data_IF_177149189478
#
_entry.id   IF_177149189478
#
_cell.length_a   1.000
_cell.length_b   1.000
_cell.length_c   1.000
_cell.angle_alpha   90.00
_cell.angle_beta   90.00
_cell.angle_gamma   90.00
#
_symmetry.space_group_name_H-M   'P 1'
#
loop_
_entity.id
_entity.type
_entity.pdbx_description
1 polymer ?
#
# COMPACT_ATOMS: atom_id res chain seq x y z
N UNK A 1 13.73 11.04 6.71
CA UNK A 1 13.10 10.53 7.98
C UNK A 1 11.74 11.18 8.66
N UNK A 2 10.49 10.53 8.38
CA UNK A 2 9.34 10.90 8.82
C UNK A 2 9.34 11.30 10.38
N UNK A 3 8.84 12.39 10.52
CA UNK A 3 8.28 12.72 12.03
C UNK A 3 7.00 11.73 12.72
N UNK A 4 6.76 11.62 13.97
CA UNK A 4 5.21 10.59 13.93
C UNK A 4 4.07 11.15 13.89
N UNK A 5 3.82 12.67 13.32
CA UNK A 5 2.79 13.11 13.35
C UNK A 5 2.57 12.39 11.50
N UNK A 6 3.92 12.83 10.92
CA UNK A 6 3.45 12.45 9.40
C UNK A 6 3.43 10.70 9.42
N UNK A 7 3.87 9.94 9.78
CA UNK A 7 3.70 8.74 10.04
C UNK A 7 2.45 8.19 10.17
N UNK A 8 1.51 8.88 11.16
CA UNK A 8 0.15 9.03 12.41
C UNK A 8 -0.68 9.68 10.70
N UNK A 9 -0.48 10.25 10.03
CA UNK A 9 -1.62 10.64 8.92
C UNK A 9 -1.28 9.91 7.58
N UNK A 10 -0.04 9.21 7.29
CA UNK A 10 -0.08 8.18 6.48
C UNK A 10 -0.79 7.16 6.93
N UNK A 11 -0.69 6.38 8.00
CA UNK A 11 -1.24 5.39 8.41
C UNK A 11 -2.97 5.20 8.74
N UNK A 12 -3.10 6.45 8.94
CA UNK A 12 -4.70 6.94 8.32
C UNK A 12 -5.05 6.78 6.84
N UNK A 13 -4.30 7.57 6.37
CA UNK A 13 -4.45 7.70 4.66
C UNK A 13 -4.14 6.01 3.99
N UNK A 14 -3.55 5.11 4.24
CA UNK A 14 -3.42 3.43 4.25
C UNK A 14 -4.96 3.26 4.58
N UNK A 15 -5.00 3.06 6.08
CA UNK A 15 -6.16 2.69 6.44
C UNK A 15 -7.41 2.99 5.55
N UNK A 16 -7.42 4.36 5.40
CA UNK A 16 -8.83 4.57 4.64
C UNK A 16 -8.98 4.10 3.37
N UNK A 17 -7.90 4.19 2.32
CA UNK A 17 -7.90 3.85 0.93
C UNK A 17 -8.01 1.76 1.06
N UNK A 18 -7.54 1.04 1.95
CA UNK A 18 -7.94 0.29 2.24
C UNK A 18 -9.52 -0.04 2.48
N UNK A 19 -9.99 0.63 2.91
CA UNK A 19 -11.24 0.65 3.77
C UNK A 19 -12.09 1.08 2.38
N UNK A 20 -12.19 2.30 1.65
CA UNK A 20 -12.77 2.08 0.61
C UNK A 20 -12.36 0.90 -0.29
N UNK A 21 -11.40 0.26 -0.70
CA UNK A 21 -11.79 -1.21 -1.86
C UNK A 21 -13.25 -2.07 -0.53
N UNK A 22 -12.75 -1.92 0.15
CA UNK A 22 -13.72 -2.97 1.03
C UNK A 22 -14.78 -2.85 1.14
N UNK A 23 -15.60 -1.38 0.90
CA UNK A 23 -16.74 -0.53 0.63
C UNK A 23 -17.34 -0.88 -0.89
N UNK A 24 -16.48 -0.96 -1.88
CA UNK A 24 -16.50 -1.70 -3.30
C UNK A 24 -16.95 -3.34 -3.20
N UNK A 25 -16.13 -4.25 -2.19
CA UNK A 25 -16.37 -5.49 -2.53
C UNK A 25 -15.08 -6.06 -2.64
N UNK A 26 -14.24 -5.42 -2.96
CA UNK A 26 -12.88 -5.45 -3.02
C UNK A 26 -11.92 -5.99 -2.03
N UNK A 27 -11.04 -6.69 -2.02
CA UNK A 27 -10.03 -7.28 -1.31
C UNK A 27 -8.56 -6.59 -1.38
N UNK A 28 -7.29 -6.10 -1.04
CA UNK A 28 -6.61 -6.01 -1.54
C UNK A 28 -5.72 -6.70 -0.88
N UNK A 29 -4.69 -7.03 -1.76
CA UNK A 29 -3.63 -8.27 -1.59
C UNK A 29 -2.97 -8.19 -0.37
N UNK A 30 -2.21 -9.26 0.21
CA UNK A 30 -1.61 -9.01 1.31
C UNK A 30 -0.64 -9.00 1.10
N UNK A 31 0.25 -8.51 -0.46
CA UNK A 31 1.40 -8.17 -0.06
C UNK A 31 1.61 -6.74 -0.50
N UNK A 32 0.49 -5.98 -1.15
CA UNK A 32 0.24 -4.96 -1.40
C UNK A 32 -0.20 -3.98 -0.06
N UNK A 33 -1.01 -4.97 0.41
CA UNK A 33 -0.77 -4.48 2.04
C UNK A 33 -0.16 -4.25 2.66
N UNK A 34 0.97 -5.20 2.92
CA UNK A 34 2.33 -5.21 3.94
C UNK A 34 3.38 -3.65 2.66
N UNK A 35 3.45 -3.55 1.79
CA UNK A 35 3.76 -2.59 1.20
C UNK A 35 3.22 -1.83 1.13
N UNK A 36 1.86 -1.33 1.47
CA UNK A 36 1.66 0.12 1.78
C UNK A 36 1.69 0.26 3.61
N UNK A 37 1.95 -0.46 4.37
CA UNK A 37 2.34 -0.44 5.92
C UNK A 37 3.67 0.82 5.70
N UNK A 38 4.94 -0.75 4.81
CA UNK A 38 5.71 0.09 4.61
C UNK A 38 5.66 2.24 4.45
N UNK A 39 4.82 2.03 3.27
CA UNK A 39 4.58 3.56 2.36
C UNK A 39 4.28 4.16 3.89
N UNK A 40 3.25 3.99 4.54
CA UNK A 40 2.78 4.77 6.05
C UNK A 40 4.00 5.15 6.99
N UNK A 41 5.46 4.28 6.96
CA UNK A 41 6.78 4.25 7.78
C UNK A 41 7.27 5.13 6.82
N UNK A 42 7.49 5.45 5.43
CA UNK A 42 8.27 5.91 4.74
C UNK A 42 9.90 5.41 4.45
N UNK A 43 9.30 4.06 4.61
CA UNK A 43 10.00 2.72 3.58
C UNK A 43 9.97 2.38 2.38
N UNK A 44 9.07 2.63 1.71
CA UNK A 44 8.53 2.77 0.09
C UNK A 44 8.05 3.84 0.03
N UNK A 45 7.77 4.44 -1.13
CA UNK A 45 7.37 5.16 -1.78
C UNK A 45 6.09 4.81 -2.51
N UNK A 46 5.21 5.05 -2.48
CA UNK A 46 3.53 4.84 -3.77
C UNK A 46 4.19 4.26 -4.87
N UNK A 47 5.71 4.67 -6.05
CA UNK A 47 5.79 4.27 -6.75
C UNK A 47 6.47 3.01 -6.59
N UNK A 48 7.20 2.83 -5.81
CA UNK A 48 7.91 1.40 -5.72
C UNK A 48 6.78 -0.13 -5.08
N UNK A 49 5.11 0.58 -4.84
CA UNK A 49 4.34 -0.66 -4.70
C UNK A 49 3.82 -0.73 -5.75
N UNK A 50 3.69 0.27 -6.59
CA UNK A 50 3.05 0.16 -8.11
C UNK A 50 3.97 -0.78 -9.21
N UNK A 51 5.04 -0.56 -8.92
CA UNK A 51 6.05 -1.08 -9.42
C UNK A 51 6.17 -3.06 -9.11
N UNK A 52 6.11 -2.90 -7.77
CA UNK A 52 6.13 -4.33 -7.38
C UNK A 52 4.54 -4.73 -7.94
N UNK A 53 3.28 -4.54 -7.83
CA UNK A 53 2.26 -4.63 -8.21
C UNK A 53 2.62 -5.36 -9.99
N UNK A 54 2.84 -4.22 -10.68
CA UNK A 54 3.71 -4.48 -11.93
C UNK A 54 3.92 -6.00 -12.19
N UNK A 55 5.49 -5.97 -11.73
CA UNK A 55 6.16 -7.19 -12.01
C UNK A 55 5.32 -8.42 -11.55
N UNK A 56 4.56 -8.63 -10.23
CA UNK A 56 3.71 -9.88 -9.85
C UNK A 56 2.69 -10.07 -11.23
N UNK A 57 1.75 -8.91 -11.40
CA UNK A 57 0.98 -9.02 -12.58
C UNK A 57 2.25 -9.78 -14.03
N UNK A 58 2.95 -9.38 -14.26
CA UNK A 58 4.00 -10.21 -15.16
C UNK A 58 4.32 -11.47 -15.51
N UNK A 59 4.83 -11.46 -13.86
CA UNK A 59 5.65 -13.26 -13.61
C UNK A 59 3.54 -13.88 -13.58
N UNK A 60 3.05 -13.92 -12.85
CA UNK A 60 1.87 -14.48 -12.85
C UNK A 60 1.03 -14.79 -14.24
N UNK A 61 1.63 -14.11 -15.11
CA UNK A 61 0.71 -14.36 -16.63
C UNK A 61 1.36 -15.50 -17.44
N UNK A 62 2.75 -15.88 -16.30
CA UNK A 62 3.10 -17.39 -17.30
C UNK A 62 2.66 -18.56 -16.59
#
# INVERSE_FOLDING_TARGET
MLDAREIEDRRRAVANAIASQRLEGLEVDAQTRAELDQVALGELEPADVIASIRRRLVAGNE
#
